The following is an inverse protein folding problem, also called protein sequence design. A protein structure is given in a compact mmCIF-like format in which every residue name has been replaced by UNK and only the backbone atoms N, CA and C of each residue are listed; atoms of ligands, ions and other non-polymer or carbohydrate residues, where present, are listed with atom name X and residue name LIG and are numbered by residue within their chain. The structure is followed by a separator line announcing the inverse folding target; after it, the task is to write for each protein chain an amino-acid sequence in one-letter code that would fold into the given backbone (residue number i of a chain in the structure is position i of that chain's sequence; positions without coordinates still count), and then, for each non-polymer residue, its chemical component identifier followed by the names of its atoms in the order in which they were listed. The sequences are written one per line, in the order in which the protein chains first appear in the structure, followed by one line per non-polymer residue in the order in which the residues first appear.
data_IF_676242190300
#
_entry.id   IF_676242190300
#
_cell.length_a   1.000
_cell.length_b   1.000
_cell.length_c   1.000
_cell.angle_alpha   90.00
_cell.angle_beta   90.00
_cell.angle_gamma   90.00
#
_symmetry.space_group_name_H-M   'P 1'
#
loop_
_entity.id
_entity.type
_entity.pdbx_description
1 polymer ?
#
# COMPACT_ATOMS: atom_id res chain seq x y z
N UNK A 1 -12.90 -18.67 3.49
CA UNK A 1 -14.43 -18.66 3.57
C UNK A 1 -15.08 -17.10 4.07
N UNK A 2 -15.69 -16.52 3.94
CA UNK A 2 -15.83 -15.01 3.47
C UNK A 2 -17.01 -14.82 4.49
N UNK A 3 -17.29 -15.81 5.85
CA UNK A 3 -18.16 -15.69 6.69
C UNK A 3 -19.55 -14.93 6.34
N UNK A 4 -20.00 -15.32 4.91
CA UNK A 4 -21.56 -15.44 4.54
C UNK A 4 -21.62 -16.96 3.96
N UNK A 5 -23.16 -17.51 4.56
CA UNK A 5 -23.47 -18.54 4.62
C UNK A 5 -24.76 -18.88 4.09
N UNK A 6 -25.16 -19.44 3.47
CA UNK A 6 -26.77 -20.30 3.53
C UNK A 6 -27.36 -20.80 4.45
N UNK A 7 -27.82 -20.59 5.55
CA UNK A 7 -28.16 -21.77 6.57
C UNK A 7 -29.76 -21.65 6.22
N UNK A 8 -30.67 -23.26 5.71
CA UNK A 8 -31.55 -23.38 5.45
C UNK A 8 -32.47 -22.58 4.43
N UNK A 9 -31.69 -21.94 4.03
CA UNK A 9 -32.32 -21.23 2.15
C UNK A 9 -32.24 -19.61 3.06
N UNK A 10 -31.45 -19.17 4.00
CA UNK A 10 -31.53 -17.91 4.27
C UNK A 10 -30.09 -17.52 4.48
N UNK A 11 -29.85 -16.15 3.83
CA UNK A 11 -28.20 -15.75 3.86
C UNK A 11 -27.53 -14.93 5.23
N UNK A 12 -27.02 -15.76 5.73
CA UNK A 12 -25.89 -15.02 6.81
C UNK A 12 -24.99 -14.36 6.77
N UNK A 13 -24.89 -13.36 7.69
CA UNK A 13 -23.36 -12.81 7.66
C UNK A 13 -22.91 -13.32 8.89
N UNK A 14 -21.95 -13.86 8.93
CA UNK A 14 -21.44 -14.67 10.54
C UNK A 14 -22.79 -15.03 11.03
N UNK A 15 -22.93 -14.40 12.31
CA UNK A 15 -24.33 -15.29 12.84
C UNK A 15 -25.90 -14.22 12.63
N UNK A 16 -25.62 -13.41 11.90
CA UNK A 16 -26.84 -12.09 11.45
C UNK A 16 -27.57 -12.71 10.32
N UNK A 17 -28.95 -12.62 10.61
CA UNK A 17 -29.62 -13.03 9.12
C UNK A 17 -29.32 -11.66 8.45
N UNK A 18 -29.16 -11.29 6.75
CA UNK A 18 -28.86 -10.49 6.31
C UNK A 18 -30.74 -9.94 6.01
N UNK A 19 -31.61 -10.91 6.56
CA UNK A 19 -32.73 -10.28 6.38
C UNK A 19 -33.94 -9.41 7.40
N UNK A 20 -32.87 -9.71 8.07
CA UNK A 20 -33.18 -8.94 9.33
C UNK A 20 -32.38 -7.78 9.46
N UNK A 21 -31.13 -7.66 8.82
CA UNK A 21 -30.61 -6.25 8.16
C UNK A 21 -31.31 -5.39 7.39
N UNK A 22 -31.93 -5.70 7.17
CA UNK A 22 -32.07 -5.13 5.72
C UNK A 22 -33.69 -4.63 6.45
N UNK A 23 -34.46 -5.74 7.32
CA UNK A 23 -35.96 -4.95 7.88
C UNK A 23 -35.14 -4.02 8.76
N UNK A 24 -33.93 -3.78 9.30
CA UNK A 24 -33.97 -2.73 10.38
C UNK A 24 -33.17 -1.61 9.80
N UNK A 25 -32.42 -1.72 8.77
CA UNK A 25 -32.08 -0.69 7.94
C UNK A 25 -32.38 0.02 6.90
N UNK A 26 -33.29 -0.93 6.13
CA UNK A 26 -33.41 -0.46 5.15
C UNK A 26 -32.85 -0.82 3.70
N UNK A 27 -33.14 -1.22 2.27
CA UNK A 27 -32.09 -1.44 1.19
C UNK A 27 -32.40 -0.49 0.40
N UNK A 28 -31.12 0.13 -0.51
CA UNK A 28 -29.62 -0.79 -0.35
C UNK A 28 -28.83 -0.62 0.82
N UNK A 29 -28.31 -1.88 1.03
CA UNK A 29 -27.52 -2.01 1.99
C UNK A 29 -26.44 -2.56 1.64
N UNK A 30 -25.58 -2.48 2.10
CA UNK A 30 -23.73 -3.05 2.17
C UNK A 30 -23.65 -3.36 3.69
N UNK A 31 -23.07 -5.06 3.52
CA UNK A 31 -22.80 -5.81 4.47
C UNK A 31 -21.20 -6.38 4.52
N UNK A 32 -20.54 -6.09 5.50
CA UNK A 32 -19.19 -5.80 5.61
C UNK A 32 -19.05 -7.00 7.19
N UNK A 33 -18.67 -7.94 6.79
CA UNK A 33 -17.95 -9.03 7.91
C UNK A 33 -16.82 -8.61 8.80
N UNK A 34 -16.95 -8.80 9.75
CA UNK A 34 -15.58 -8.28 10.68
C UNK A 34 -14.80 -9.34 10.64
N UNK A 35 -15.06 -10.61 10.85
CA UNK A 35 -14.26 -12.03 10.82
C UNK A 35 -13.57 -11.59 9.74
N UNK A 36 -14.15 -11.83 8.38
CA UNK A 36 -13.77 -11.62 6.89
C UNK A 36 -12.51 -10.50 7.06
N UNK A 37 -12.66 -9.38 7.54
CA UNK A 37 -11.66 -8.22 7.60
C UNK A 37 -10.53 -8.85 8.24
N UNK A 38 -10.82 -8.99 9.51
CA UNK A 38 -9.73 -9.06 10.09
C UNK A 38 -8.99 -10.82 9.88
N UNK A 39 -9.53 -11.47 9.43
CA UNK A 39 -8.44 -13.09 8.92
C UNK A 39 -7.92 -12.25 7.77
N UNK A 40 -8.18 -11.47 7.09
CA UNK A 40 -7.70 -11.13 5.62
C UNK A 40 -6.40 -10.59 6.02
N UNK A 41 -6.51 -9.63 6.92
CA UNK A 41 -5.75 -8.62 7.40
C UNK A 41 -4.49 -9.74 7.98
N UNK A 42 -4.76 -10.55 9.14
CA UNK A 42 -3.41 -11.61 10.18
C UNK A 42 -2.95 -12.52 8.34
N UNK A 43 -3.85 -12.98 7.49
CA UNK A 43 -3.44 -13.46 6.45
C UNK A 43 -2.03 -12.65 6.04
N UNK A 44 -1.99 -11.80 5.65
CA UNK A 44 -0.43 -10.70 5.24
C UNK A 44 0.48 -10.77 6.41
N UNK A 45 -0.23 -9.87 7.59
CA UNK A 45 0.47 -9.88 8.93
C UNK A 45 1.52 -11.11 8.82
N UNK A 46 0.37 -12.19 9.08
CA UNK A 46 1.49 -13.29 9.84
C UNK A 46 2.52 -14.33 8.13
N UNK A 47 2.00 -13.86 7.53
CA UNK A 47 2.73 -14.33 6.34
C UNK A 47 4.41 -13.71 6.11
N UNK A 48 4.31 -12.39 6.37
CA UNK A 48 5.15 -11.55 6.70
C UNK A 48 6.20 -11.54 7.98
N UNK A 49 5.72 -11.71 9.01
CA UNK A 49 6.17 -11.81 10.65
C UNK A 49 7.44 -12.58 10.79
N UNK A 50 8.65 -12.86 9.85
CA UNK A 50 9.76 -13.39 9.76
C UNK A 50 10.42 -11.72 9.80
N UNK A 51 9.89 -10.90 9.06
CA UNK A 51 10.55 -9.29 9.03
C UNK A 51 10.03 -8.54 9.69
N UNK A 52 10.68 -7.13 9.57
CA UNK A 52 9.94 -6.08 9.96
C UNK A 52 9.40 -5.48 8.72
N UNK A 53 7.80 -5.23 9.16
CA UNK A 53 6.51 -4.99 7.83
C UNK A 53 5.72 -4.35 8.51
N UNK A 54 4.69 -3.74 7.85
CA UNK A 54 4.23 -3.08 7.72
C UNK A 54 2.91 -2.88 6.51
N UNK A 55 1.47 -3.46 7.41
CA UNK A 55 0.58 -4.31 6.59
C UNK A 55 -0.39 -2.83 5.95
N UNK A 56 -0.35 -1.77 5.01
CA UNK A 56 -1.22 -0.59 4.79
C UNK A 56 -2.37 -1.47 4.41
N UNK A 57 -3.61 -0.91 5.08
CA UNK A 57 -5.03 -0.92 4.21
C UNK A 57 -4.93 0.17 3.10
N UNK A 58 -5.00 0.41 1.44
CA UNK A 58 -5.50 1.22 0.64
C UNK A 58 -7.09 1.81 1.22
N UNK A 59 -6.94 2.96 1.47
CA UNK A 59 -8.50 3.25 1.75
C UNK A 59 -9.22 3.60 0.74
N UNK A 60 -8.61 3.84 -0.52
CA UNK A 60 -9.53 4.26 -1.92
C UNK A 60 -10.78 2.74 -1.49
N UNK A 61 -10.36 1.68 -1.40
CA UNK A 61 -11.49 0.76 -1.51
C UNK A 61 -12.59 0.75 -0.80
N UNK A 62 -12.11 0.88 0.77
CA UNK A 62 -13.28 1.51 1.22
C UNK A 62 -13.30 2.41 2.88
N UNK A 63 -13.28 3.73 2.78
CA UNK A 63 -12.99 4.47 3.56
C UNK A 63 -14.03 4.88 4.75
N UNK A 64 -14.56 3.70 5.05
CA UNK A 64 -16.12 3.40 6.06
C UNK A 64 -14.90 3.71 7.30
N UNK A 65 -15.37 4.52 8.35
CA UNK A 65 -14.60 4.64 9.73
C UNK A 65 -14.62 3.34 10.78
N UNK A 66 -15.95 2.65 10.59
CA UNK A 66 -15.90 1.92 11.29
C UNK A 66 -14.40 0.47 10.47
N UNK A 67 -15.19 0.57 8.85
CA UNK A 67 -13.94 -0.66 8.79
C UNK A 67 -12.36 -0.15 9.20
N UNK A 68 -12.54 1.43 8.95
CA UNK A 68 -10.91 1.85 9.06
C UNK A 68 -10.53 1.78 11.04
N UNK A 69 -11.51 1.94 11.42
CA UNK A 69 -11.17 1.72 13.17
C UNK A 69 -10.81 0.12 13.20
N UNK A 70 -11.45 -0.76 12.84
CA UNK A 70 -11.21 -2.08 13.10
C UNK A 70 -10.13 -2.35 12.77
N UNK A 71 -9.51 -1.63 11.29
CA UNK A 71 -8.11 -1.95 10.75
C UNK A 71 -6.74 -1.33 11.75
N UNK A 72 -7.19 -0.31 12.07
CA UNK A 72 -6.66 0.19 13.14
C UNK A 72 -6.15 -0.17 14.26
N UNK A 73 -7.06 -0.96 14.91
CA UNK A 73 -7.24 -1.79 16.00
C UNK A 73 -6.52 -2.79 15.98
N UNK A 74 -6.10 -3.89 14.61
CA UNK A 74 -5.27 -4.39 14.71
C UNK A 74 -3.55 -4.74 14.37
N UNK A 75 -3.67 -3.15 13.97
CA UNK A 75 -2.37 -2.63 14.14
C UNK A 75 -1.51 -2.26 12.49
N UNK A 76 -3.04 -1.70 11.91
CA UNK A 76 -2.69 -1.64 10.01
C UNK A 76 -2.13 -0.73 10.17
N UNK A 77 -1.02 -0.13 8.82
CA UNK A 77 -0.97 0.76 8.44
C UNK A 77 -1.91 1.27 7.23
N UNK A 78 -2.20 2.31 6.83
CA UNK A 78 -2.82 2.86 5.78
C UNK A 78 -1.78 3.96 4.50
N UNK A 79 -2.34 3.47 3.38
CA UNK A 79 -2.27 3.88 2.60
C UNK A 79 -2.88 4.65 1.57
N UNK A 80 -3.06 5.83 2.11
CA UNK A 80 -3.95 7.37 1.43
C UNK A 80 -3.57 7.80 0.01
N UNK A 81 -4.45 8.28 -0.34
CA UNK A 81 -4.15 9.29 -2.06
C UNK A 81 -4.88 10.96 -1.88
N UNK A 82 -5.70 11.28 -0.73
CA UNK A 82 -5.88 12.09 -0.57
C UNK A 82 -5.65 12.83 1.03
N UNK A 83 -6.12 14.18 1.15
CA UNK A 83 -6.26 15.04 2.98
C UNK A 83 -7.44 14.13 3.44
N UNK A 84 -8.75 13.82 2.63
CA UNK A 84 -9.80 13.46 2.63
C UNK A 84 -9.64 11.75 3.61
N UNK A 85 -9.13 11.37 2.96
CA UNK A 85 -8.54 9.97 4.03
C UNK A 85 -7.76 9.79 4.75
N UNK A 86 -6.68 10.85 4.86
CA UNK A 86 -6.23 11.19 5.89
C UNK A 86 -6.54 11.50 7.19
N UNK A 87 -7.81 12.56 6.99
CA UNK A 87 -8.85 12.84 7.98
C UNK A 87 -9.71 11.94 8.55
N UNK A 88 -10.06 10.91 7.38
CA UNK A 88 -10.48 9.63 8.38
C UNK A 88 -9.88 8.62 8.77
N UNK A 89 -8.82 8.81 8.42
CA UNK A 89 -8.13 7.02 9.01
C UNK A 89 -7.36 7.80 10.34
N UNK A 90 -7.39 9.22 10.80
CA UNK A 90 -7.19 9.94 11.96
C UNK A 90 -7.70 9.61 12.72
N UNK A 91 -9.44 9.86 12.48
CA UNK A 91 -10.29 10.12 12.95
C UNK A 91 -10.65 8.63 13.26
N UNK A 92 -10.42 7.36 12.67
CA UNK A 92 -10.93 6.30 12.95
C UNK A 92 -10.07 5.88 14.15
N UNK A 93 -8.64 6.50 14.24
CA UNK A 93 -7.54 5.79 15.37
C UNK A 93 -6.54 5.44 14.56
N UNK A 94 -6.43 5.59 13.69
CA UNK A 94 -5.20 5.09 12.87
C UNK A 94 -4.05 6.54 13.12
N UNK A 95 -3.24 5.66 13.35
CA UNK A 95 -1.52 6.22 13.71
C UNK A 95 -0.89 7.03 12.66
N UNK A 96 -0.64 8.25 13.23
CA UNK A 96 -0.27 8.81 11.73
C UNK A 96 1.12 8.22 11.34
N UNK A 97 1.99 7.72 12.57
CA UNK A 97 3.41 7.12 12.22
C UNK A 97 3.29 5.82 10.91
N UNK A 98 2.63 5.53 11.31
CA UNK A 98 2.04 4.06 9.62
C UNK A 98 1.24 4.30 8.54
N UNK A 99 1.11 5.93 7.76
CA UNK A 99 0.31 7.02 7.69
C UNK A 99 1.22 6.56 5.91
N UNK A 100 0.94 6.15 5.06
CA UNK A 100 1.94 6.88 3.46
C UNK A 100 0.97 7.08 2.77
N UNK A 101 1.44 8.31 2.22
CA UNK A 101 0.48 9.25 1.32
C UNK A 101 1.05 8.41 0.07
N UNK A 102 0.46 8.14 -0.81
CA UNK A 102 0.42 7.46 -2.37
C UNK A 102 -0.30 8.67 -3.32
N UNK A 103 0.20 8.36 -4.78
CA UNK A 103 -0.66 9.07 -5.57
C UNK A 103 -0.37 10.27 -6.25
N UNK A 104 -1.21 10.58 -7.42
CA UNK A 104 0.61 12.02 -8.44
C UNK A 104 -0.46 12.97 -8.19
N UNK A 105 -1.63 12.85 -7.39
CA UNK A 105 -2.33 14.76 -7.36
C UNK A 105 -2.22 15.41 -5.97
N UNK A 106 -1.37 14.90 -5.45
CA UNK A 106 -1.37 15.49 -3.99
C UNK A 106 -1.47 17.09 -4.13
N UNK A 107 -2.05 17.88 -3.27
CA UNK A 107 -2.08 19.04 -2.89
C UNK A 107 -1.36 19.65 -2.05
N UNK A 108 -1.30 20.99 -2.41
CA UNK A 108 -0.16 21.54 -1.69
C UNK A 108 -0.56 21.43 0.05
N UNK A 109 -1.92 22.01 0.59
CA UNK A 109 -2.66 21.91 1.37
C UNK A 109 -2.68 20.65 2.19
N UNK A 110 -2.64 19.56 1.44
CA UNK A 110 -3.29 18.21 2.16
C UNK A 110 -1.53 17.57 2.42
N UNK A 111 -0.59 17.84 1.33
CA UNK A 111 1.12 18.33 1.94
C UNK A 111 1.39 18.51 2.98
N UNK A 112 0.78 19.74 3.31
CA UNK A 112 0.91 20.72 4.86
C UNK A 112 0.40 19.32 5.67
N UNK A 113 -1.00 19.50 5.58
CA UNK A 113 -1.67 18.30 6.71
C UNK A 113 -0.97 16.85 7.03
N UNK A 114 -0.18 16.14 5.87
CA UNK A 114 0.15 15.20 6.34
C UNK A 114 1.63 15.55 6.97
N UNK A 115 2.34 16.94 6.66
CA UNK A 115 3.39 17.16 7.62
C UNK A 115 3.58 17.59 8.71
N UNK A 116 2.33 17.93 9.14
CA UNK A 116 1.43 18.45 10.38
C UNK A 116 1.80 17.27 10.74
N UNK A 117 0.79 16.33 10.91
CA UNK A 117 0.36 15.14 11.85
C UNK A 117 2.03 14.40 12.03
N UNK A 118 2.67 14.25 11.25
CA UNK A 118 4.07 13.80 10.94
C UNK A 118 3.58 11.96 10.51
N UNK A 119 3.33 12.32 9.39
CA UNK A 119 2.72 10.93 8.43
C UNK A 119 4.06 9.74 8.32
N UNK A 120 4.32 9.04 7.84
CA UNK A 120 5.26 7.66 8.13
C UNK A 120 6.05 8.33 6.77
N UNK A 121 5.50 8.37 5.49
CA UNK A 121 6.14 8.93 4.12
C UNK A 121 5.18 9.67 3.11
N UNK A 122 5.82 9.95 2.47
CA UNK A 122 5.10 10.55 0.87
C UNK A 122 5.81 9.38 0.25
N UNK A 123 5.22 8.62 -0.58
CA UNK A 123 5.25 7.79 -1.94
C UNK A 123 4.94 8.92 -3.08
N UNK A 124 6.54 9.50 -3.41
CA UNK A 124 6.87 10.52 -4.50
C UNK A 124 6.66 9.84 -5.96
N UNK A 125 5.56 10.33 -6.78
CA UNK A 125 5.32 10.04 -7.56
C UNK A 125 6.56 10.31 -9.30
N UNK A 126 7.39 11.88 -8.85
CA UNK A 126 7.84 12.60 -9.81
C UNK A 126 8.76 14.09 -9.45
N UNK A 127 9.27 14.02 -9.74
CA UNK A 127 10.53 15.20 -9.63
C UNK A 127 10.23 16.55 -9.19
N UNK A 128 8.96 17.20 -9.88
CA UNK A 128 7.70 17.82 -9.54
C UNK A 128 7.33 18.25 -8.42
N UNK A 129 6.97 16.85 -7.82
CA UNK A 129 6.08 16.16 -7.05
C UNK A 129 7.19 16.71 -5.41
N UNK A 130 8.55 16.23 -5.43
CA UNK A 130 9.78 16.23 -4.95
C UNK A 130 9.93 17.57 -4.40
N UNK A 131 10.51 18.51 -5.87
CA UNK A 131 10.38 19.68 -5.43
C UNK A 131 9.66 20.42 -4.59
N UNK A 132 7.95 20.23 -5.32
CA UNK A 132 6.85 21.12 -3.89
C UNK A 132 7.06 20.37 -2.53
N UNK A 133 7.51 19.03 -2.23
CA UNK A 133 7.11 18.63 -1.12
C UNK A 133 8.58 19.45 -0.03
N UNK A 134 9.44 19.50 -0.51
CA UNK A 134 10.73 20.05 -0.11
C UNK A 134 10.53 21.66 0.17
N UNK A 135 9.64 22.33 -0.76
CA UNK A 135 9.77 23.75 -0.90
C UNK A 135 8.27 23.70 0.62
N UNK A 136 7.42 23.05 0.19
CA UNK A 136 6.24 23.36 1.68
C UNK A 136 6.76 22.75 3.00
N UNK A 137 7.50 21.52 3.23
CA UNK A 137 8.67 21.13 4.21
C UNK A 137 9.43 22.26 4.80
N UNK A 138 9.98 23.02 3.84
CA UNK A 138 11.05 23.93 4.14
C UNK A 138 10.77 25.76 4.77
N UNK A 139 9.02 25.54 3.96
CA UNK A 139 8.17 26.73 4.86
C UNK A 139 7.66 26.43 6.07
N UNK A 140 7.54 25.71 6.21
CA UNK A 140 6.49 24.36 7.80
C UNK A 140 7.82 24.50 8.95
N UNK A 141 9.55 24.54 8.13
CA UNK A 141 10.20 24.28 9.18
C UNK A 141 10.59 22.70 9.44
N UNK A 142 9.81 21.99 8.78
CA UNK A 142 10.07 20.67 8.73
C UNK A 142 10.64 19.80 7.75
N UNK A 143 11.15 18.20 8.19
CA UNK A 143 11.78 17.53 7.28
C UNK A 143 10.74 16.10 6.89
N UNK A 144 10.55 16.52 4.88
CA UNK A 144 9.80 15.20 4.57
C UNK A 144 10.07 13.99 4.68
N UNK A 145 9.80 12.76 4.91
CA UNK A 145 10.14 11.57 4.89
C UNK A 145 9.83 11.22 3.46
N UNK A 146 10.41 10.67 3.05
CA UNK A 146 9.67 10.04 1.35
C UNK A 146 10.47 8.76 1.22
N UNK A 147 9.34 8.31 -0.12
CA UNK A 147 9.83 6.86 -0.96
C UNK A 147 9.23 7.46 -2.25
N UNK A 148 10.73 6.91 -2.95
CA UNK A 148 9.91 7.05 -4.45
C UNK A 148 9.60 6.22 -5.14
N UNK A 149 8.01 5.89 -5.36
CA UNK A 149 7.82 4.87 -6.08
C UNK A 149 8.21 4.84 -7.84
N UNK A 150 9.13 4.21 -7.87
CA UNK A 150 9.90 3.36 -9.12
C UNK A 150 9.33 2.24 -9.82
N UNK A 151 9.08 2.54 -11.18
CA UNK A 151 8.31 1.60 -11.84
C UNK A 151 9.20 1.11 -12.43
N UNK A 152 9.74 -0.93 -11.86
CA UNK A 152 10.16 -1.51 -12.01
C UNK A 152 10.38 -2.10 -13.38
N UNK A 153 9.82 -1.28 -14.67
CA UNK A 153 9.93 -2.30 -15.86
C UNK A 153 9.50 -3.96 -16.11
N UNK A 154 8.74 -4.04 -15.34
CA UNK A 154 8.30 -5.60 -15.26
C UNK A 154 6.53 -5.66 -16.21
N UNK A 155 6.61 -6.52 -16.79
CA UNK A 155 5.63 -7.18 -17.32
C UNK A 155 4.76 -7.90 -16.09
N UNK A 156 3.31 -7.50 -15.84
CA UNK A 156 2.26 -7.53 -14.95
C UNK A 156 1.96 -9.30 -15.29
N UNK A 157 1.56 -9.11 -16.75
CA UNK A 157 0.98 -10.46 -17.20
C UNK A 157 -0.65 -10.03 -16.97
N UNK A 158 -1.31 -8.52 -16.62
CA UNK A 158 -2.09 -8.81 -16.44
C UNK A 158 -3.19 -7.61 -17.33
N UNK A 159 -4.43 -7.44 -17.42
CA UNK A 159 -4.90 -6.60 -18.19
C UNK A 159 -4.40 -5.21 -18.44
N UNK A 160 -4.03 -5.17 -19.88
CA UNK A 160 -4.03 -3.57 -20.33
C UNK A 160 -3.86 -2.63 -19.17
N UNK A 161 -5.20 -2.38 -18.79
CA UNK A 161 -5.73 -0.91 -18.26
C UNK A 161 -5.24 -1.22 -17.08
N UNK A 162 -5.09 -2.11 -16.06
CA UNK A 162 -4.86 -2.38 -14.92
C UNK A 162 -3.27 -2.57 -14.38
N UNK A 163 -2.23 -2.64 -15.39
CA UNK A 163 -1.00 -2.99 -15.35
C UNK A 163 -0.12 -1.80 -15.27
N UNK A 164 0.36 -1.32 -14.16
CA UNK A 164 1.25 -0.02 -13.77
C UNK A 164 2.79 -0.15 -13.69
N UNK A 165 3.42 -1.38 -13.87
CA UNK A 165 4.64 -1.81 -13.68
C UNK A 165 5.57 -1.69 -15.22
N UNK A 166 5.07 -1.18 -16.83
CA UNK A 166 5.43 -0.85 -17.95
C UNK A 166 6.06 0.39 -18.01
N UNK A 167 7.12 0.29 -18.69
CA UNK A 167 7.58 2.11 -18.99
C UNK A 167 6.75 3.10 -19.43
N UNK A 168 6.10 2.80 -19.84
CA UNK A 168 4.62 3.65 -20.59
C UNK A 168 4.03 4.03 -19.37
N UNK A 169 3.47 3.13 -18.39
CA UNK A 169 3.01 4.09 -17.23
C UNK A 169 2.63 5.19 -17.30
N UNK A 170 2.15 5.95 -16.17
CA UNK A 170 1.72 7.25 -16.24
C UNK A 170 2.09 7.88 -14.09
N UNK A 171 2.75 6.78 -13.72
CA UNK A 171 3.01 5.86 -12.05
C UNK A 171 4.43 5.81 -12.02
N UNK A 172 4.80 6.92 -11.10
CA UNK A 172 6.34 6.44 -10.55
C UNK A 172 7.35 6.92 -11.55
N UNK A 173 8.74 7.17 -11.01
CA UNK A 173 9.79 7.28 -11.20
C UNK A 173 10.03 5.97 -12.31
N UNK A 174 10.55 6.81 -14.03
CA UNK A 174 11.10 5.55 -14.59
C UNK A 174 12.41 5.26 -13.81
N UNK A 175 12.96 3.30 -14.08
CA UNK A 175 13.53 2.79 -13.77
C UNK A 175 15.01 3.04 -13.91
N UNK A 176 15.02 3.21 -15.35
CA UNK A 176 16.40 3.58 -15.57
C UNK A 176 16.53 5.60 -15.11
N UNK A 177 15.83 6.31 -14.73
CA UNK A 177 16.04 7.54 -13.98
C UNK A 177 16.19 7.81 -12.95
N UNK A 178 15.77 6.64 -11.99
CA UNK A 178 15.42 6.47 -10.71
C UNK A 178 16.70 6.92 -9.84
N UNK A 179 17.74 6.41 -10.14
CA UNK A 179 19.62 6.66 -9.69
C UNK A 179 19.82 7.83 -9.44
N UNK A 180 19.28 8.70 -10.74
CA UNK A 180 19.43 10.12 -10.95
C UNK A 180 18.57 11.04 -9.71
N UNK A 181 17.57 10.99 -9.65
CA UNK A 181 16.01 11.61 -8.60
C UNK A 181 16.62 11.21 -7.65
N UNK A 182 16.85 9.86 -6.99
CA UNK A 182 17.16 9.57 -6.01
C UNK A 182 18.81 10.80 -5.56
N UNK A 183 19.38 10.81 -6.12
CA UNK A 183 21.09 11.57 -6.16
C UNK A 183 20.35 12.76 -6.32
N UNK A 184 19.12 13.87 -7.08
CA UNK A 184 18.72 15.01 -6.63
C UNK A 184 18.67 15.61 -5.39
N UNK A 185 17.25 14.22 -5.41
CA UNK A 185 16.50 14.18 -3.67
C UNK A 185 17.41 14.47 -2.79
N UNK A 186 18.91 13.46 -2.38
CA UNK A 186 19.88 14.00 -1.43
C UNK A 186 20.61 15.09 -1.42
N UNK A 187 20.00 15.86 -2.13
CA UNK A 187 20.97 17.41 -2.29
C UNK A 187 19.73 18.06 -1.57
N UNK A 188 18.59 18.06 -1.35
CA UNK A 188 17.49 18.55 -0.28
C UNK A 188 17.30 18.62 0.59
N UNK A 189 16.97 19.93 1.08
CA UNK A 189 17.56 20.43 2.84
C UNK A 189 16.57 19.64 3.66
N UNK A 190 15.32 19.92 3.13
CA UNK A 190 13.80 19.57 3.56
C UNK A 190 13.40 18.22 3.08
N UNK A 191 14.34 17.48 2.48
CA UNK A 191 13.57 15.82 2.43
C UNK A 191 14.91 14.85 3.28
N UNK A 192 14.13 13.72 3.41
CA UNK A 192 14.42 12.62 4.63
C UNK A 192 14.30 11.07 3.59
N UNK A 193 14.93 10.68 2.90
CA UNK A 193 15.29 9.27 1.73
C UNK A 193 14.93 8.71 2.74
N UNK A 194 13.53 8.19 2.78
CA UNK A 194 13.80 6.44 3.99
C UNK A 194 13.66 5.14 2.67
N UNK A 195 12.95 5.04 1.71
CA UNK A 195 12.47 3.90 1.25
C UNK A 195 12.12 4.18 -0.09
N UNK A 196 11.87 2.76 -0.77
CA UNK A 196 11.17 2.56 -2.16
C UNK A 196 10.23 1.99 -2.48
N UNK A 197 9.50 2.31 -2.91
CA UNK A 197 7.77 2.00 -3.54
C UNK A 197 8.08 1.63 -4.81
N UNK A 198 6.81 0.12 -4.76
CA UNK A 198 6.82 0.12 -6.23
C UNK A 198 5.38 -0.30 -6.31
N UNK A 199 4.90 -0.49 -7.46
CA UNK A 199 3.48 -1.12 -7.70
C UNK A 199 2.98 -1.80 -9.17
N UNK A 200 3.39 -3.06 -9.36
CA UNK A 200 3.39 -3.40 -10.84
C UNK A 200 1.78 -3.50 -11.44
N UNK A 201 0.91 -3.28 -10.65
CA UNK A 201 -0.33 -3.90 -11.13
C UNK A 201 -1.62 -4.80 -10.21
N UNK A 202 -2.46 -4.63 -10.91
CA UNK A 202 -3.70 -5.22 -9.91
C UNK A 202 -4.09 -6.86 -10.37
N UNK A 203 -4.37 -7.47 -9.36
CA UNK A 203 -5.31 -9.00 -9.83
C UNK A 203 -3.78 -9.72 -10.56
N UNK A 204 -2.92 -9.58 -9.68
CA UNK A 204 -1.89 -10.74 -10.23
C UNK A 204 -1.81 -12.49 -9.92
N UNK A 205 -2.33 -12.94 -10.52
CA UNK A 205 -2.15 -14.25 -10.55
C UNK A 205 -1.60 -15.58 -10.73
N UNK A 206 0.16 -14.84 -10.66
CA UNK A 206 1.38 -15.50 -10.88
C UNK A 206 2.53 -14.63 -10.06
N UNK A 207 3.47 -15.29 -9.31
CA UNK A 207 4.66 -14.94 -7.95
C UNK A 207 5.92 -14.05 -9.60
N UNK A 208 5.67 -14.52 -10.46
CA UNK A 208 7.05 -14.30 -11.00
C UNK A 208 7.64 -12.67 -11.32
N UNK A 209 6.32 -12.50 -11.84
CA UNK A 209 6.49 -10.94 -11.74
C UNK A 209 7.03 -9.97 -10.69
N UNK A 210 6.49 -10.17 -9.43
CA UNK A 210 6.49 -9.57 -8.15
C UNK A 210 8.18 -10.31 -8.09
N UNK A 211 8.50 -11.28 -8.07
CA UNK A 211 9.69 -11.99 -8.12
C UNK A 211 10.76 -11.06 -8.65
N UNK A 212 10.84 -10.92 -9.99
CA UNK A 212 11.26 -9.42 -10.79
C UNK A 212 11.42 -8.64 -10.37
N UNK A 213 10.71 -8.08 -10.07
CA UNK A 213 10.50 -6.57 -9.46
C UNK A 213 10.98 -6.71 -8.22
N UNK A 214 11.19 -7.39 -7.49
CA UNK A 214 11.70 -7.36 -5.86
C UNK A 214 13.43 -7.21 -6.87
N UNK A 215 13.84 -8.24 -7.25
CA UNK A 215 15.17 -8.61 -7.97
C UNK A 215 15.79 -7.34 -8.77
N UNK A 216 14.70 -6.39 -9.31
CA UNK A 216 15.49 -5.44 -9.84
C UNK A 216 15.41 -4.12 -9.14
N UNK A 217 14.58 -4.03 -8.15
CA UNK A 217 14.67 -3.13 -6.99
C UNK A 217 15.79 -3.18 -6.12
N UNK A 218 16.04 -4.00 -5.46
CA UNK A 218 16.83 -4.81 -4.58
C UNK A 218 18.81 -4.67 -5.22
N UNK A 219 18.45 -4.66 -6.43
CA UNK A 219 19.86 -4.25 -6.69
C UNK A 219 20.07 -3.13 -7.33
N UNK A 220 18.82 -2.26 -7.27
CA UNK A 220 18.54 -0.69 -7.11
C UNK A 220 19.22 0.01 -5.73
N UNK A 221 18.43 -0.63 -4.79
CA UNK A 221 18.80 -0.41 -3.19
C UNK A 221 20.25 -0.64 -3.26
N UNK A 222 20.85 -1.35 -4.16
CA UNK A 222 22.34 -2.22 -3.63
C UNK A 222 23.17 -0.84 -4.03
N UNK A 223 23.19 -0.28 -5.17
CA UNK A 223 23.52 0.63 -6.20
C UNK A 223 23.35 2.12 -5.50
N UNK A 224 22.22 2.55 -4.93
CA UNK A 224 22.23 3.83 -4.14
C UNK A 224 22.66 3.65 -2.60
N UNK A 225 23.22 2.65 -1.95
CA UNK A 225 23.48 2.19 -0.98
C UNK A 225 24.91 2.43 -0.83
N UNK A 226 26.00 2.33 -2.30
CA UNK A 226 26.91 2.47 -2.38
C UNK A 226 27.35 3.87 -2.56
N UNK A 227 26.30 4.85 -3.16
CA UNK A 227 26.51 6.59 -2.74
C UNK A 227 26.28 6.82 -1.72
N UNK A 228 25.74 6.21 -0.34
CA UNK A 228 25.48 6.79 0.72
C UNK A 228 24.24 6.95 0.58
N UNK A 229 23.37 6.77 -0.02
CA UNK A 229 21.53 7.12 0.47
C UNK A 229 21.00 5.26 0.68
N UNK A 230 20.63 5.69 1.81
CA UNK A 230 20.34 4.73 2.63
C UNK A 230 18.56 4.29 2.53
N UNK A 231 18.30 2.79 1.86
CA UNK A 231 16.98 2.72 2.15
C UNK A 231 16.41 1.67 3.16
N UNK A 232 15.88 2.06 3.61
CA UNK A 232 15.42 0.99 5.19
C UNK A 232 13.92 0.66 5.09
N UNK A 233 13.17 1.19 4.30
CA UNK A 233 11.64 0.92 3.57
C UNK A 233 11.72 0.41 2.54
N UNK A 234 11.28 -0.62 2.36
CA UNK A 234 10.77 -1.06 0.74
C UNK A 234 9.13 -1.36 0.83
N UNK A 235 8.15 -0.58 0.04
CA UNK A 235 7.18 -0.90 -0.06
C UNK A 235 6.46 -1.82 -1.23
N UNK A 236 6.29 -3.38 -1.27
CA UNK A 236 6.36 -3.82 -2.57
C UNK A 236 5.04 -3.63 -3.16
N UNK A 237 4.23 -2.45 -2.77
CA UNK A 237 2.70 -2.32 -3.37
C UNK A 237 1.86 -3.77 -2.76
N UNK A 238 0.87 -3.74 -3.72
CA UNK A 238 -0.46 -4.75 -3.54
C UNK A 238 -0.45 -5.57 -5.20
N UNK A 239 -1.59 -5.48 -5.03
CA UNK A 239 -2.41 -6.34 -6.15
C UNK A 239 -1.91 -7.43 -6.34
N UNK A 240 -1.86 -8.20 -5.36
CA UNK A 240 -2.38 -9.84 -5.29
C UNK A 240 -3.25 -10.12 -5.47
N UNK A 241 -4.30 -11.15 -6.83
CA UNK A 241 -5.07 -11.39 -7.12
C UNK A 241 -6.11 -11.91 -6.24
N UNK A 242 -7.45 -11.88 -6.70
CA UNK A 242 -8.63 -12.65 -6.32
C UNK A 242 -8.85 -13.59 -7.22
N UNK A 243 -10.14 -14.52 -6.44
CA UNK A 243 -10.61 -15.04 -7.24
C UNK A 243 -12.06 -14.93 -7.81
N UNK A 244 -12.54 -14.66 -8.84
CA UNK A 244 -13.68 -13.62 -9.52
C UNK A 244 -14.35 -15.03 -9.49
N UNK A 245 -13.68 -16.26 -10.58
CA UNK A 245 -14.41 -16.88 -11.44
C UNK A 245 -13.64 -18.30 -11.48
N UNK A 246 -12.78 -18.51 -11.66
CA UNK A 246 -12.05 -20.17 -11.92
C UNK A 246 -10.44 -19.85 -11.69
N UNK A 247 -10.45 -18.72 -11.72
CA UNK A 247 -8.34 -18.19 -11.56
C UNK A 247 -8.46 -18.73 -10.21
N UNK A 248 -7.00 -19.19 -9.61
CA UNK A 248 -6.33 -19.51 -8.64
C UNK A 248 -5.29 -18.74 -8.10
N UNK A 249 -5.39 -17.07 -7.29
CA UNK A 249 -4.63 -16.51 -7.63
C UNK A 249 -3.22 -17.11 -6.69
N UNK A 250 -2.28 -17.00 -5.77
CA UNK A 250 -1.48 -17.12 -4.94
C UNK A 250 -1.83 -16.93 -3.74
N UNK A 251 -2.10 -17.69 -2.37
CA UNK A 251 -2.14 -17.25 -0.94
C UNK A 251 -1.37 -16.10 -1.04
N UNK A 252 -1.37 -15.01 -0.01
CA UNK A 252 -0.52 -14.12 1.17
C UNK A 252 0.71 -15.30 1.40
N UNK A 253 0.83 -16.22 2.21
CA UNK A 253 1.83 -17.23 2.34
C UNK A 253 2.87 -17.34 1.47
N UNK A 254 2.08 -17.88 0.18
CA UNK A 254 2.73 -18.56 -0.79
C UNK A 254 3.34 -17.68 -1.34
N UNK A 255 3.38 -15.80 -1.33
CA UNK A 255 3.70 -14.72 -2.16
C UNK A 255 4.57 -14.23 -0.86
N UNK A 256 4.62 -14.18 0.28
CA UNK A 256 5.77 -14.05 1.11
C UNK A 256 6.76 -15.19 0.88
N UNK A 257 6.57 -16.50 1.16
CA UNK A 257 7.19 -17.47 0.66
C UNK A 257 8.17 -17.62 -0.46
N UNK A 258 7.67 -16.74 -1.38
CA UNK A 258 8.46 -17.04 -2.91
C UNK A 258 9.53 -15.74 -2.86
N UNK A 259 9.51 -14.40 -2.03
CA UNK A 259 10.08 -13.65 -1.48
C UNK A 259 11.01 -13.38 -0.62
N UNK A 260 10.77 -14.44 0.44
CA UNK A 260 11.33 -14.35 1.97
C UNK A 260 12.95 -14.99 1.72
N UNK A 261 13.88 -15.48 0.43
CA UNK A 261 14.74 -15.66 0.59
C UNK A 261 15.93 -14.43 -0.26
N UNK A 262 14.86 -13.12 -1.20
CA UNK A 262 15.30 -12.34 -1.58
C UNK A 262 15.70 -11.47 -0.32
N UNK A 263 14.41 -11.29 0.51
CA UNK A 263 13.80 -10.32 1.39
C UNK A 263 15.17 -10.38 2.42
N UNK A 264 15.75 -11.53 3.23
CA UNK A 264 16.76 -11.73 4.27
C UNK A 264 17.64 -11.03 4.03
N UNK A 265 17.93 -10.29 2.71
CA UNK A 265 19.18 -9.61 1.98
C UNK A 265 18.69 -8.08 2.76
N UNK A 266 17.84 -7.61 2.75
CA UNK A 266 16.98 -6.45 3.19
C UNK A 266 16.67 -6.30 4.33
N UNK A 267 17.60 -5.42 5.30
CA UNK A 267 17.67 -4.75 6.48
C UNK A 267 17.00 -3.85 6.64
N UNK A 268 15.54 -3.71 6.78
CA UNK A 268 14.87 -2.78 6.94
C UNK A 268 13.13 -3.16 7.19
N UNK A 269 11.78 -1.99 6.89
CA UNK A 269 10.58 -2.40 6.97
C UNK A 269 10.23 -2.80 5.63
N UNK A 270 9.62 -3.81 5.80
CA UNK A 270 9.05 -4.30 4.17
C UNK A 270 7.21 -3.99 4.80
N UNK A 271 6.87 -2.70 3.53
CA UNK A 271 5.54 -2.20 3.29
C UNK A 271 4.68 -2.94 2.54
N UNK A 272 3.72 -2.95 2.45
CA UNK A 272 2.38 -3.74 1.90
C UNK A 272 1.06 -3.04 1.29
N UNK A 273 1.13 -2.62 0.71
CA UNK A 273 -0.03 -1.58 0.87
C UNK A 273 -1.38 -2.61 -0.27
N UNK A 274 -2.48 -2.82 0.51
CA UNK A 274 -3.25 -3.99 0.29
C UNK A 274 -5.08 -3.61 0.48
N UNK A 275 -5.72 -4.25 -0.68
CA UNK A 275 -7.32 -3.52 -0.95
C UNK A 275 -8.60 -4.39 -0.69
N UNK A 276 -7.66 -5.96 -0.45
CA UNK A 276 -8.51 -7.16 -0.33
C UNK A 276 -9.17 -7.56 0.88
N UNK A 277 -9.09 -6.15 2.19
CA UNK A 277 -9.93 -6.90 3.26
C UNK A 277 -11.32 -6.28 2.84
N UNK A 278 -11.62 -5.66 2.00
CA UNK A 278 -13.37 -5.43 2.12
C UNK A 278 -13.47 -6.28 0.80
N UNK A 279 -13.13 -6.77 -0.16
CA UNK A 279 -13.85 -7.01 -1.90
C UNK A 279 -14.40 -8.62 -1.28
N UNK A 280 -15.44 -8.75 -1.95
CA UNK A 280 -16.28 -10.17 -1.33
C UNK A 280 -15.30 -11.35 -2.34
#
# INVERSE_FOLDING_TARGET
MDHFEYKQGELYCEDVAIVELAEKYGTPLFVYSRATLERHWHAFDSALAGHDHLVCYAVKANSNLAVLNLLARLGSGFDIVSGGELQRVLQAGGRASSIVFSGVGKQANEIEAALDVDIHCFNVESEQELYRINEIAGSMGKTARISFRVNPDVDAKTHPYISTGLKENKFGVAFADAESVYRQASKLEHIDIIGMDCHIGSQLTELSPYIDALDRLLALIEKLRAQGIDINHLDLGGGLGIRYRDEEPPLPAEWASALHERLASFDGTIAVSYTHLTLP
#
